data_IF_332788228417
#
_entry.id   IF_332788228417
#
_cell.length_a   1.000
_cell.length_b   1.000
_cell.length_c   1.000
_cell.angle_alpha   90.00
_cell.angle_beta   90.00
_cell.angle_gamma   90.00
#
_symmetry.space_group_name_H-M   'P 1'
#
loop_
_entity.id
_entity.type
_entity.pdbx_description
1 polymer ?
#
# COMPACT_ATOMS: atom_id res chain seq x y z
N UNK A 1 15.59 1.64 -3.92
CA UNK A 1 16.15 0.85 -5.31
C UNK A 1 17.53 -0.05 -5.07
N UNK A 2 17.87 -0.57 -6.20
CA UNK A 2 18.92 -1.24 -6.36
C UNK A 2 20.50 0.21 -6.57
N UNK A 3 21.14 -0.19 -6.12
CA UNK A 3 22.33 0.89 -5.85
C UNK A 3 23.02 0.79 -7.25
N UNK A 4 23.26 -0.83 -7.99
CA UNK A 4 24.28 -1.34 -8.92
C UNK A 4 23.58 -0.83 -10.15
N UNK A 5 22.41 -0.64 -10.31
CA UNK A 5 21.57 -0.44 -11.70
C UNK A 5 19.84 0.32 -11.56
N UNK A 6 20.06 1.26 -12.24
CA UNK A 6 18.88 2.28 -12.51
C UNK A 6 17.70 1.35 -12.73
N UNK A 7 16.62 2.29 -12.52
CA UNK A 7 15.31 1.83 -12.27
C UNK A 7 15.10 0.27 -12.32
N UNK A 8 15.81 -0.34 -11.06
CA UNK A 8 15.33 -1.74 -10.85
C UNK A 8 14.67 -1.78 -9.33
N UNK A 9 14.15 -2.21 -9.26
CA UNK A 9 13.31 -2.82 -7.59
C UNK A 9 14.59 -3.57 -6.89
N UNK A 10 14.74 -3.71 -5.48
CA UNK A 10 15.75 -4.40 -4.95
C UNK A 10 15.04 -4.98 -3.73
N UNK A 11 13.39 -5.04 -3.70
CA UNK A 11 12.81 -5.00 -2.75
C UNK A 11 11.86 -4.22 -2.20
N UNK A 12 11.26 -5.11 -0.86
CA UNK A 12 9.97 -3.71 -0.44
C UNK A 12 10.49 -3.73 1.31
N UNK A 13 9.60 -2.66 1.79
CA UNK A 13 10.25 -2.45 3.16
C UNK A 13 8.60 -2.71 4.20
N UNK A 14 8.47 -2.79 5.01
CA UNK A 14 7.16 -2.66 5.94
C UNK A 14 7.35 -2.76 7.25
N UNK A 15 6.27 -3.09 8.33
CA UNK A 15 6.40 -3.12 9.94
C UNK A 15 5.02 -3.66 10.09
N UNK A 16 5.47 -4.72 11.77
CA UNK A 16 4.26 -4.83 12.03
C UNK A 16 3.43 -4.10 13.22
N UNK A 17 2.10 -4.10 12.82
CA UNK A 17 1.26 -3.48 13.19
C UNK A 17 0.75 -3.81 14.64
N UNK A 18 1.38 -4.96 14.84
CA UNK A 18 1.40 -5.34 16.38
C UNK A 18 2.80 -5.19 17.28
N UNK A 19 3.65 -5.49 17.11
CA UNK A 19 4.71 -5.53 17.50
C UNK A 19 5.55 -4.35 17.60
N UNK A 20 5.85 -3.87 15.83
CA UNK A 20 6.37 -2.62 15.85
C UNK A 20 7.70 -3.01 15.27
N UNK A 21 7.94 -4.53 14.49
CA UNK A 21 9.21 -4.31 14.03
C UNK A 21 9.09 -4.56 12.75
N UNK A 22 10.34 -3.88 12.58
CA UNK A 22 10.97 -3.56 11.47
C UNK A 22 11.03 -4.52 10.29
N UNK A 23 10.81 -4.55 9.05
CA UNK A 23 10.97 -5.59 8.28
C UNK A 23 11.59 -5.44 7.05
N UNK A 24 12.20 -6.36 6.05
CA UNK A 24 13.19 -5.66 4.78
C UNK A 24 13.05 -6.80 4.41
N UNK A 25 12.38 -6.68 3.18
CA UNK A 25 11.97 -7.91 2.03
C UNK A 25 13.07 -7.64 0.86
N UNK A 26 14.19 -7.79 0.81
CA UNK A 26 15.17 -8.44 -0.43
C UNK A 26 14.58 -9.18 -1.75
N UNK A 27 14.49 -8.95 -2.87
CA UNK A 27 13.96 -9.47 -3.62
C UNK A 27 14.24 -9.13 -5.30
N UNK A 28 14.40 -10.36 -6.13
CA UNK A 28 14.47 -10.17 -7.83
C UNK A 28 13.65 -9.56 -8.44
N UNK A 29 11.92 -9.98 -7.33
CA UNK A 29 10.82 -9.65 -8.37
C UNK A 29 10.06 -9.37 -7.48
N UNK A 30 9.25 -8.29 -7.54
CA UNK A 30 7.90 -7.62 -6.66
C UNK A 30 6.84 -7.38 -7.26
N UNK A 31 5.83 -7.90 -6.96
CA UNK A 31 4.21 -7.97 -7.63
C UNK A 31 3.63 -7.06 -6.55
N UNK A 32 3.29 -5.89 -6.47
CA UNK A 32 2.40 -5.63 -5.44
C UNK A 32 1.03 -5.60 -5.88
N UNK A 33 0.57 -6.78 -5.26
CA UNK A 33 -1.46 -7.14 -5.54
C UNK A 33 -1.98 -6.26 -4.31
N UNK A 34 -1.48 -5.03 -3.70
CA UNK A 34 -2.18 -4.04 -2.87
C UNK A 34 -3.45 -3.19 -3.34
N UNK A 35 -4.40 -3.98 -4.09
CA UNK A 35 -5.85 -3.43 -4.58
C UNK A 35 -5.61 -1.78 -5.33
N UNK A 36 -6.98 -1.20 -5.54
CA UNK A 36 -7.43 0.16 -5.67
C UNK A 36 -7.14 1.16 -4.84
N UNK A 37 -8.02 2.10 -4.60
CA UNK A 37 -7.78 3.24 -3.57
C UNK A 37 -9.45 3.78 -3.54
N UNK A 38 -9.61 3.71 -1.96
CA UNK A 38 -10.94 4.10 -1.47
C UNK A 38 -10.77 5.47 -0.77
N UNK A 39 -11.78 5.89 -0.69
CA UNK A 39 -11.90 7.11 0.66
C UNK A 39 -11.10 8.10 0.10
N UNK A 40 -10.84 8.20 -0.71
CA UNK A 40 -9.68 9.50 -1.67
C UNK A 40 -10.93 10.88 -1.97
N UNK A 41 -11.97 10.09 -1.94
CA UNK A 41 -13.01 11.74 -1.95
C UNK A 41 -13.97 11.53 -0.77
N UNK A 42 -14.67 12.76 -0.58
CA UNK A 42 -15.58 12.48 0.52
C UNK A 42 -16.93 11.78 0.08
N UNK A 43 -17.22 10.58 1.20
CA UNK A 43 -18.43 9.99 0.71
C UNK A 43 -19.79 10.96 1.42
N UNK A 44 -21.17 10.20 0.33
CA UNK A 44 -22.02 10.71 0.90
C UNK A 44 -22.34 10.65 2.55
N UNK A 45 -21.98 9.28 3.11
CA UNK A 45 -22.23 9.08 4.66
C UNK A 45 -20.68 9.82 5.38
N UNK A 46 -20.88 10.61 6.11
CA UNK A 46 -19.67 10.72 6.42
C UNK A 46 -19.58 11.18 8.19
N UNK A 47 -20.74 10.30 8.78
CA UNK A 47 -20.72 9.90 10.32
C UNK A 47 -20.12 8.20 10.60
N UNK A 48 -20.66 7.37 10.69
CA UNK A 48 -20.43 5.70 11.10
C UNK A 48 -20.37 5.22 9.52
N UNK A 49 -21.13 5.58 8.71
CA UNK A 49 -21.56 5.59 7.42
C UNK A 49 -20.39 5.46 6.65
N UNK A 50 -19.30 6.48 6.89
CA UNK A 50 -18.11 6.39 6.07
C UNK A 50 -17.49 5.74 5.46
N UNK A 51 -17.45 4.54 6.65
CA UNK A 51 -16.57 3.31 6.20
C UNK A 51 -17.51 2.58 4.99
N UNK A 52 -18.54 3.05 4.48
CA UNK A 52 -19.77 2.27 3.85
C UNK A 52 -19.66 2.39 2.30
N UNK A 53 -18.36 2.51 1.89
CA UNK A 53 -17.93 2.73 0.14
C UNK A 53 -18.36 1.22 -0.52
N UNK A 54 -18.68 1.81 -1.19
CA UNK A 54 -18.92 0.39 -2.95
C UNK A 54 -17.51 -0.34 -2.69
N UNK A 55 -16.95 0.11 -3.01
CA UNK A 55 -15.24 -0.60 -2.70
C UNK A 55 -14.86 -0.82 -1.82
N UNK A 56 -13.56 -1.27 -1.39
CA UNK A 56 -12.92 -2.70 -0.23
C UNK A 56 -12.56 -0.99 0.49
N UNK A 57 -13.08 -0.35 1.65
CA UNK A 57 -12.75 0.44 2.63
C UNK A 57 -11.00 0.64 2.92
N UNK A 58 -10.57 -0.95 3.51
CA UNK A 58 -9.74 -0.99 3.30
C UNK A 58 -8.29 -1.05 2.45
N UNK A 59 -8.58 -0.48 0.81
CA UNK A 59 -7.54 -0.62 -0.07
C UNK A 59 -7.52 1.03 -0.34
N UNK A 60 -6.30 1.20 0.21
CA UNK A 60 -5.41 2.89 0.56
C UNK A 60 -4.70 3.22 -0.48
N UNK A 61 -4.45 2.83 -1.68
CA UNK A 61 -3.92 2.92 -3.18
C UNK A 61 -2.48 2.32 -3.08
N UNK A 62 -2.19 1.62 -2.00
CA UNK A 62 -0.50 1.98 -1.91
C UNK A 62 -0.23 0.81 -2.86
N UNK A 63 -0.79 -0.10 -3.66
CA UNK A 63 -0.85 -0.56 -5.07
C UNK A 63 0.19 0.69 -6.00
N UNK A 64 -0.24 1.66 -5.74
CA UNK A 64 0.03 3.10 -6.64
C UNK A 64 1.08 3.57 -6.44
N UNK A 65 0.59 4.16 -4.53
CA UNK A 65 1.93 4.62 -3.68
C UNK A 65 2.87 3.88 -3.70
N UNK A 66 3.72 2.61 -3.88
CA UNK A 66 4.42 1.89 -3.31
C UNK A 66 5.79 1.70 -4.56
N UNK A 67 4.90 2.22 -6.00
CA UNK A 67 5.89 1.96 -7.28
C UNK A 67 6.31 3.37 -8.00
N UNK A 68 5.97 4.43 -7.00
CA UNK A 68 6.17 5.52 -7.63
C UNK A 68 7.56 6.18 -6.64
#
# INVERSE_FOLDING_TARGET
>A
MDDAKENRVAGAVGFNVRTGNYHVFKSKTVIVGAGGASDIFKPRSVGEGAGRVWYAPWSSGSAYGLMI
#
